data_IF_921293751062
#
_entry.id   IF_921293751062
#
_cell.length_a   1.000
_cell.length_b   1.000
_cell.length_c   1.000
_cell.angle_alpha   90.00
_cell.angle_beta   90.00
_cell.angle_gamma   90.00
#
_symmetry.space_group_name_H-M   'P 1'
#
loop_
_entity.id
_entity.type
_entity.pdbx_description
1 polymer ?
#
# COMPACT_ATOMS: atom_id res chain seq x y z
N UNK A 1 0.52 7.51 -2.10
CA UNK A 1 1.62 6.05 -2.42
C UNK A 1 2.50 6.30 -1.32
N UNK A 2 2.58 4.42 -1.00
CA UNK A 2 3.28 3.75 -0.70
C UNK A 2 4.07 2.65 -0.54
N UNK A 3 5.31 2.48 -0.63
CA UNK A 3 6.16 1.40 -1.14
C UNK A 3 5.60 -0.04 -0.15
N UNK A 4 6.09 -1.23 -0.34
CA UNK A 4 5.64 -1.68 0.53
C UNK A 4 6.72 -2.95 0.03
N UNK A 5 7.33 -3.02 -1.11
CA UNK A 5 8.18 -4.31 -1.43
C UNK A 5 8.99 -4.70 -0.48
N UNK A 6 9.90 -4.20 0.37
CA UNK A 6 10.46 -4.50 1.41
C UNK A 6 10.17 -5.02 2.90
N UNK A 7 9.34 -5.20 2.80
CA UNK A 7 8.15 -6.04 4.11
C UNK A 7 7.82 -6.86 3.78
N UNK A 8 7.68 -7.70 4.87
CA UNK A 8 8.19 -8.84 5.01
C UNK A 8 6.63 -9.62 4.51
N UNK A 9 6.62 -10.53 3.56
CA UNK A 9 5.73 -11.49 2.82
C UNK A 9 4.32 -11.57 3.54
N UNK A 10 4.63 -11.58 4.60
CA UNK A 10 3.19 -11.51 5.14
C UNK A 10 2.25 -10.48 5.36
N UNK A 11 3.23 -9.51 6.35
CA UNK A 11 2.84 -7.83 5.76
C UNK A 11 1.89 -7.78 4.43
N UNK A 12 3.24 -7.87 3.46
CA UNK A 12 2.27 -7.46 2.18
C UNK A 12 1.39 -8.16 1.71
N UNK A 13 0.80 -9.26 2.21
CA UNK A 13 -0.40 -10.44 1.95
C UNK A 13 -1.04 -9.61 3.03
N UNK A 14 -1.05 -8.99 4.09
CA UNK A 14 -2.05 -8.68 5.07
C UNK A 14 -2.37 -7.45 4.18
N UNK A 15 -1.75 -6.00 3.96
CA UNK A 15 -2.38 -4.76 3.64
C UNK A 15 -2.60 -4.78 2.21
N UNK A 16 -2.07 -5.98 1.05
CA UNK A 16 -2.88 -6.06 -0.28
C UNK A 16 -4.10 -6.96 0.15
N UNK A 17 -4.49 -7.02 1.09
CA UNK A 17 -6.19 -8.17 1.28
C UNK A 17 -7.21 -7.52 0.89
N UNK A 18 -8.26 -8.05 -0.05
CA UNK A 18 -9.16 -7.20 -0.14
C UNK A 18 -10.04 -6.74 1.30
N UNK A 19 -9.89 -7.60 2.37
CA UNK A 19 -10.93 -7.51 3.56
C UNK A 19 -9.87 -5.79 4.26
N UNK A 20 -8.61 -5.86 4.41
CA UNK A 20 -7.74 -4.63 4.84
C UNK A 20 -7.93 -3.52 3.93
N UNK A 21 -8.11 -3.70 2.31
CA UNK A 21 -8.03 -2.25 1.44
C UNK A 21 -9.37 -2.12 1.71
N UNK A 22 -10.83 -2.88 1.70
CA UNK A 22 -12.01 -2.51 1.53
C UNK A 22 -12.47 -2.16 3.04
N UNK A 23 -11.90 -2.33 4.27
CA UNK A 23 -11.99 -1.33 5.68
C UNK A 23 -11.47 -0.51 5.43
N UNK A 24 -10.35 -0.30 4.76
CA UNK A 24 -9.88 1.35 5.19
C UNK A 24 -10.22 2.29 3.57
N UNK A 25 -10.99 1.71 3.04
CA UNK A 25 -11.74 2.43 1.51
C UNK A 25 -12.97 2.77 2.05
N UNK A 26 -13.53 1.93 2.78
CA UNK A 26 -14.81 2.20 3.76
C UNK A 26 -14.96 3.64 4.75
N UNK A 27 -13.66 3.15 5.55
CA UNK A 27 -13.55 4.18 6.71
C UNK A 27 -13.02 6.03 6.41
N UNK A 28 -12.50 5.72 5.36
CA UNK A 28 -10.81 6.59 4.83
C UNK A 28 -11.76 7.84 3.96
N UNK A 29 -12.53 6.96 3.28
CA UNK A 29 -13.40 7.38 1.80
C UNK A 29 -12.07 7.44 0.64
N UNK A 30 -10.87 6.78 0.93
CA UNK A 30 -9.92 6.51 -0.11
C UNK A 30 -9.69 5.54 -0.95
N UNK A 31 -9.24 5.25 -2.40
CA UNK A 31 -9.44 4.61 -3.14
C UNK A 31 -7.76 3.93 -3.05
N UNK A 32 -7.48 2.84 -2.52
CA UNK A 32 -6.24 1.98 -2.35
C UNK A 32 -6.01 1.13 -3.55
N UNK A 33 -5.02 1.24 -4.01
CA UNK A 33 -5.20 0.58 -5.48
C UNK A 33 -3.39 0.15 -5.67
N UNK A 34 -3.43 -1.22 -5.45
CA UNK A 34 -2.22 -1.88 -5.65
C UNK A 34 -1.07 -1.87 -7.12
N UNK A 35 0.13 -1.13 -7.47
CA UNK A 35 0.67 -0.85 -8.52
C UNK A 35 2.23 -1.45 -7.89
N UNK A 36 2.50 -1.60 -9.14
CA UNK A 36 4.06 -2.01 -9.62
C UNK A 36 4.23 -3.57 -9.58
N UNK A 37 5.47 -3.93 -9.17
CA UNK A 37 5.57 -5.38 -9.34
C UNK A 37 6.57 -5.86 -7.83
N UNK A 38 6.43 -6.85 -7.48
CA UNK A 38 7.40 -7.05 -5.95
C UNK A 38 8.85 -7.73 -7.11
N UNK A 39 9.63 -7.00 -6.35
CA UNK A 39 11.43 -7.48 -6.48
C UNK A 39 12.05 -7.70 -5.17
N UNK A 40 12.42 -8.81 -5.23
CA UNK A 40 13.32 -9.51 -4.12
C UNK A 40 14.45 -8.94 -3.50
N UNK A 41 14.99 -8.65 -2.23
CA UNK A 41 15.56 -8.12 -1.50
C UNK A 41 17.35 -8.02 -2.33
N UNK A 42 17.77 -6.74 -2.50
CA UNK A 42 18.98 -6.61 -3.34
C UNK A 42 19.10 -6.52 -4.99
N UNK A 43 17.68 -6.05 -5.42
CA UNK A 43 16.98 -6.38 -6.71
C UNK A 43 16.13 -5.24 -6.70
N UNK A 44 16.76 -4.08 -7.38
CA UNK A 44 15.89 -2.91 -8.12
C UNK A 44 15.64 -2.87 -9.04
N UNK A 45 14.46 -2.44 -9.29
CA UNK A 45 13.26 -2.16 -10.19
C UNK A 45 14.13 -1.64 -11.71
N UNK A 46 14.02 -2.84 -12.78
CA UNK A 46 14.79 -2.37 -14.22
C UNK A 46 13.81 -0.71 -14.55
N UNK A 47 14.34 0.43 -15.28
CA UNK A 47 14.28 1.30 -15.74
C UNK A 47 12.66 1.49 -16.24
N UNK A 48 12.08 2.08 -16.06
CA UNK A 48 10.42 1.96 -16.31
C UNK A 48 9.54 1.52 -15.57
N UNK A 49 10.37 0.57 -14.78
CA UNK A 49 9.50 -0.26 -13.73
C UNK A 49 9.55 0.41 -12.30
N UNK A 50 8.18 -0.02 -11.62
CA UNK A 50 8.13 0.12 -9.83
C UNK A 50 8.21 -1.06 -8.96
N UNK A 51 8.94 -0.47 -7.88
CA UNK A 51 8.70 -1.88 -7.08
C UNK A 51 7.28 -1.76 -6.65
N UNK A 52 6.83 -2.61 -6.01
CA UNK A 52 5.19 -2.83 -5.08
C UNK A 52 5.21 -1.92 -4.31
N UNK A 53 3.99 -1.35 -4.73
CA UNK A 53 3.78 -0.22 -3.88
C UNK A 53 2.16 0.33 -3.87
N UNK A 54 1.54 0.92 -2.62
CA UNK A 54 -0.17 1.25 -2.67
C UNK A 54 0.02 2.61 -3.29
N UNK A 55 -0.97 3.06 -3.78
CA UNK A 55 -1.17 4.45 -4.61
C UNK A 55 -2.71 4.54 -3.69
N UNK A 56 -2.76 5.22 -3.25
CA UNK A 56 -3.86 6.18 -2.62
C UNK A 56 -4.18 6.87 -3.13
N UNK A 57 -5.90 7.61 -3.35
CA UNK A 57 -6.59 8.48 -3.93
C UNK A 57 -7.72 8.68 -2.81
N UNK A 58 -7.76 9.85 -2.89
CA UNK A 58 -8.60 10.78 -2.15
C UNK A 58 -9.17 12.00 -2.32
N UNK A 59 -10.52 12.11 -2.14
CA UNK A 59 -10.91 13.66 -2.18
C UNK A 59 -10.14 14.71 -1.46
N UNK A 60 -9.89 14.71 -0.07
CA UNK A 60 -9.08 15.54 0.78
C UNK A 60 -7.97 14.64 1.19
N UNK A 61 -7.38 15.86 1.74
CA UNK A 61 -5.79 15.43 1.98
C UNK A 61 -6.06 14.97 3.57
N UNK A 62 -6.69 15.10 4.37
CA UNK A 62 -7.14 14.65 5.76
C UNK A 62 -7.25 12.82 5.39
N UNK A 63 -8.40 12.26 4.26
CA UNK A 63 -8.92 11.09 3.90
C UNK A 63 -7.70 10.65 3.61
N UNK A 64 -6.75 11.32 2.66
CA UNK A 64 -5.15 10.48 2.29
C UNK A 64 -4.45 10.00 3.31
N UNK A 65 -4.50 11.23 4.45
CA UNK A 65 -3.32 10.93 5.70
C UNK A 65 -3.81 9.95 6.38
N UNK A 66 -5.32 9.50 6.40
CA UNK A 66 -5.92 8.54 7.60
C UNK A 66 -5.79 7.15 6.92
N UNK A 67 -5.60 7.13 5.76
CA UNK A 67 -5.34 5.66 5.00
C UNK A 67 -4.29 5.69 5.04
N UNK A 68 -3.35 6.08 4.81
CA UNK A 68 -1.48 6.27 4.92
C UNK A 68 -1.45 5.62 6.15
N UNK A 69 -1.98 6.47 7.22
CA UNK A 69 -1.70 5.72 8.43
C UNK A 69 -2.07 4.41 8.94
N UNK A 70 -3.12 4.53 8.25
CA UNK A 70 -3.51 3.20 8.49
C UNK A 70 -3.27 2.23 8.33
N UNK A 71 -2.66 1.74 6.44
CA UNK A 71 -1.60 1.31 6.23
C UNK A 71 -0.58 0.42 6.61
N UNK A 72 0.29 1.72 7.51
CA UNK A 72 1.44 1.77 7.86
C UNK A 72 1.23 1.25 9.19
N UNK A 73 -0.02 1.09 9.68
CA UNK A 73 -0.57 0.49 10.97
C UNK A 73 -0.39 -1.18 10.80
N UNK A 74 -0.80 -1.78 9.72
CA UNK A 74 -1.24 -2.81 9.40
C UNK A 74 0.09 -3.47 8.59
N UNK A 75 0.58 -2.67 8.18
CA UNK A 75 2.32 -3.04 8.09
C UNK A 75 3.00 -3.87 8.95
N UNK A 76 3.06 -2.92 10.32
CA UNK A 76 3.76 -3.20 11.30
C UNK A 76 2.94 -3.79 12.57
N UNK A 77 2.34 -4.59 11.90
CA UNK A 77 1.54 -6.00 12.95
C UNK A 77 1.84 -7.40 11.96
#
# INVERSE_FOLDING_TARGET
ELEINDYPQTARFKVTSRETIQGIEEWTKAAVITKGTYYPPGRNAPPGERKLYLHIEAETHEAMKAARKELKRVLQE
#
